data_IF_336781572596
#
_entry.id   IF_336781572596
#
_cell.length_a   1.000
_cell.length_b   1.000
_cell.length_c   1.000
_cell.angle_alpha   90.00
_cell.angle_beta   90.00
_cell.angle_gamma   90.00
#
_symmetry.space_group_name_H-M   'P 1'
#
loop_
_entity.id
_entity.type
_entity.pdbx_description
1 polymer ?
#
# COMPACT_ATOMS: atom_id res chain seq x y z
N UNK A 1 6.17 8.69 -20.50
CA UNK A 1 4.45 8.66 -20.95
C UNK A 1 3.44 7.46 -20.32
N UNK A 2 4.38 6.59 -19.59
CA UNK A 2 3.10 5.31 -19.25
C UNK A 2 2.76 5.92 -17.80
N UNK A 3 3.93 6.51 -16.65
CA UNK A 3 4.10 6.47 -15.66
C UNK A 3 2.99 7.66 -14.72
N UNK A 4 2.68 8.65 -16.06
CA UNK A 4 1.99 9.95 -16.61
C UNK A 4 0.50 8.84 -16.72
N UNK A 5 0.11 7.83 -17.43
CA UNK A 5 -1.08 7.28 -18.36
C UNK A 5 -1.81 7.05 -16.98
N UNK A 6 -0.84 5.86 -16.23
CA UNK A 6 -1.40 5.28 -14.33
C UNK A 6 -2.06 5.75 -14.08
N UNK A 7 -0.61 6.84 -13.29
CA UNK A 7 -1.54 8.14 -12.57
C UNK A 7 -2.49 8.91 -12.74
N UNK A 8 -2.55 8.85 -14.23
CA UNK A 8 -4.26 9.82 -14.66
C UNK A 8 -5.18 8.74 -14.47
N UNK A 9 -5.17 7.46 -14.81
CA UNK A 9 -6.28 6.37 -15.03
C UNK A 9 -6.29 6.41 -13.73
N UNK A 10 -5.96 5.93 -12.17
CA UNK A 10 -6.35 5.85 -11.13
C UNK A 10 -6.84 6.95 -10.36
N UNK A 11 -6.36 8.86 -10.43
CA UNK A 11 -6.94 9.58 -10.11
C UNK A 11 -8.59 9.38 -11.18
N UNK A 12 -8.54 9.35 -12.17
CA UNK A 12 -9.64 9.43 -12.84
C UNK A 12 -10.48 8.73 -12.62
N UNK A 13 -10.38 7.46 -12.10
CA UNK A 13 -11.41 6.40 -11.45
C UNK A 13 -11.87 7.20 -10.03
N UNK A 14 -10.57 6.88 -9.10
CA UNK A 14 -11.35 7.53 -7.88
C UNK A 14 -11.91 9.26 -8.12
N UNK A 15 -11.67 10.39 -8.37
CA UNK A 15 -12.51 11.28 -9.18
C UNK A 15 -13.74 10.67 -9.63
N UNK A 16 -14.03 9.90 -10.46
CA UNK A 16 -15.06 9.17 -10.90
C UNK A 16 -15.67 8.30 -9.75
N UNK A 17 -15.28 8.10 -8.66
CA UNK A 17 -15.83 7.26 -7.66
C UNK A 17 -16.73 8.42 -6.86
N UNK A 18 -16.40 9.46 -6.24
CA UNK A 18 -16.19 10.80 -5.61
C UNK A 18 -17.46 11.13 -5.95
N UNK A 19 -17.30 11.48 -7.63
CA UNK A 19 -17.92 12.27 -8.21
C UNK A 19 -19.61 11.38 -8.29
N UNK A 20 -19.52 10.20 -8.45
CA UNK A 20 -21.34 9.41 -8.95
C UNK A 20 -21.51 8.94 -7.11
N UNK A 21 -20.72 9.30 -6.23
CA UNK A 21 -21.01 8.96 -5.45
C UNK A 21 -21.43 10.12 -4.46
N UNK A 22 -21.64 11.77 -4.61
CA UNK A 22 -21.83 12.58 -3.63
C UNK A 22 -23.36 12.37 -3.37
N UNK A 23 -23.05 12.74 -2.51
CA UNK A 23 -22.98 13.32 -1.11
C UNK A 23 -22.32 12.05 0.12
N UNK A 24 -22.63 11.43 -0.39
CA UNK A 24 -22.12 9.84 0.54
C UNK A 24 -20.62 9.55 0.18
N UNK A 25 -19.86 10.30 0.17
CA UNK A 25 -18.62 9.89 0.03
C UNK A 25 -17.73 9.16 0.98
N UNK A 26 -18.21 8.97 2.39
CA UNK A 26 -17.90 8.40 3.09
C UNK A 26 -17.77 6.84 3.13
N UNK A 27 -19.25 6.68 2.41
CA UNK A 27 -19.83 5.50 2.41
C UNK A 27 -19.21 4.50 0.89
N UNK A 28 -18.26 5.40 0.35
CA UNK A 28 -17.69 5.27 -1.17
C UNK A 28 -16.57 5.09 -0.97
N UNK A 29 -15.85 5.51 0.06
CA UNK A 29 -14.24 5.60 0.16
C UNK A 29 -13.68 4.84 1.69
N UNK A 30 -14.67 5.06 2.58
CA UNK A 30 -14.35 4.54 4.12
C UNK A 30 -14.56 3.12 4.57
N UNK A 31 -15.81 2.72 3.68
CA UNK A 31 -16.09 1.51 4.24
C UNK A 31 -15.62 0.48 3.82
N UNK A 32 -15.41 -0.79 4.53
CA UNK A 32 -14.78 -2.05 3.97
C UNK A 32 -15.28 -2.65 2.35
N UNK A 33 -16.41 -2.23 1.95
CA UNK A 33 -17.13 -3.01 0.77
C UNK A 33 -17.51 -1.77 -0.56
N UNK A 34 -16.50 -0.57 0.07
CA UNK A 34 -16.38 0.88 -1.19
C UNK A 34 -15.85 0.23 -2.11
N UNK A 35 -16.20 1.21 -2.96
CA UNK A 35 -15.47 0.96 -4.20
C UNK A 35 -14.13 1.16 -4.61
N UNK A 36 -13.97 2.33 -3.84
CA UNK A 36 -12.42 2.31 -3.51
C UNK A 36 -11.79 1.64 -2.79
N UNK A 37 -12.11 0.47 -1.83
CA UNK A 37 -11.45 -0.82 -2.05
C UNK A 37 -11.25 -1.97 -2.95
N UNK A 38 -12.11 -2.14 -3.71
CA UNK A 38 -12.07 -2.61 -4.94
C UNK A 38 -10.80 -1.84 -5.74
N UNK A 39 -10.49 -0.85 -5.88
CA UNK A 39 -9.77 -0.37 -6.46
C UNK A 39 -7.83 -0.75 -5.73
N UNK A 40 -8.23 -0.30 -4.55
CA UNK A 40 -6.77 -0.51 -4.02
C UNK A 40 -6.49 -1.90 -4.24
N UNK A 41 -7.25 -2.67 -3.68
CA UNK A 41 -7.26 -4.24 -3.78
C UNK A 41 -6.63 -4.22 -5.27
N UNK A 42 -7.31 -3.88 -6.20
CA UNK A 42 -6.96 -4.30 -7.53
C UNK A 42 -5.07 -3.55 -7.80
N UNK A 43 -4.82 -2.23 -6.94
CA UNK A 43 -3.57 -1.51 -7.22
C UNK A 43 -2.38 -2.21 -6.95
N UNK A 44 -2.86 -2.74 -5.22
CA UNK A 44 -1.52 -4.17 -4.79
C UNK A 44 -1.45 -5.61 -5.85
N UNK A 45 -2.44 -5.65 -6.47
CA UNK A 45 -2.82 -6.64 -7.66
C UNK A 45 -1.62 -6.39 -8.42
N UNK A 46 -1.49 -5.10 -8.51
CA UNK A 46 -0.89 -4.23 -9.83
C UNK A 46 0.69 -4.50 -9.44
N UNK A 47 0.67 -4.12 -8.24
CA UNK A 47 1.68 -3.78 -7.91
C UNK A 47 2.63 -5.32 -7.23
N UNK A 48 1.96 -6.61 -6.83
CA UNK A 48 2.10 -7.66 -6.66
C UNK A 48 2.67 -7.81 -8.16
N UNK A 49 2.12 -8.01 -9.09
CA UNK A 49 2.28 -8.75 -10.50
C UNK A 49 4.05 -8.29 -11.09
N UNK A 50 3.69 -6.54 -10.43
CA UNK A 50 5.28 -5.84 -11.38
C UNK A 50 6.58 -5.95 -11.05
N UNK A 51 6.33 -6.59 -9.40
CA UNK A 51 6.90 -7.07 -8.34
C UNK A 51 7.94 -8.10 -8.66
N UNK A 52 6.82 -8.97 -9.11
CA UNK A 52 7.10 -10.63 -9.74
C UNK A 52 7.53 -10.24 -11.24
N UNK A 53 7.18 -9.86 -11.58
CA UNK A 53 7.95 -9.37 -13.52
C UNK A 53 9.60 -8.90 -12.73
N UNK A 54 9.53 -8.11 -12.08
CA UNK A 54 10.83 -7.52 -11.32
C UNK A 54 11.71 -8.92 -10.91
N UNK A 55 11.14 -9.65 -10.09
CA UNK A 55 11.51 -10.79 -9.95
C UNK A 55 12.42 -12.11 -10.82
N UNK A 56 11.20 -12.26 -12.06
CA UNK A 56 12.00 -13.02 -13.34
C UNK A 56 13.09 -11.66 -14.05
N UNK A 57 13.47 -10.41 -13.98
CA UNK A 57 13.96 -9.88 -14.63
C UNK A 57 15.82 -9.36 -14.40
N UNK A 58 15.44 -9.28 -12.84
CA UNK A 58 16.61 -8.53 -12.14
C UNK A 58 17.27 -9.71 -11.04
N UNK A 59 18.24 -10.75 -11.78
CA UNK A 59 18.52 -11.48 -11.28
C UNK A 59 19.61 -11.34 -9.90
N UNK A 60 20.06 -9.65 -9.54
CA UNK A 60 21.57 -9.14 -8.47
C UNK A 60 20.17 -9.47 -7.68
N UNK A 61 18.60 -9.50 -7.57
CA UNK A 61 18.04 -9.02 -5.93
C UNK A 61 16.85 -9.98 -6.42
N UNK A 62 16.76 -11.46 -5.95
CA UNK A 62 15.70 -12.73 -6.60
C UNK A 62 14.62 -12.67 -5.70
N UNK A 63 15.74 -13.15 -4.69
CA UNK A 63 14.65 -13.27 -2.73
C UNK A 63 13.31 -12.03 -2.72
N UNK A 64 14.53 -10.63 -2.97
CA UNK A 64 13.62 -9.33 -2.55
C UNK A 64 12.46 -9.68 -3.16
N UNK A 65 12.34 -9.37 -4.43
CA UNK A 65 11.62 -9.07 -5.39
C UNK A 65 10.19 -10.12 -5.37
N UNK A 66 10.75 -11.59 -5.04
CA UNK A 66 9.69 -12.43 -5.18
C UNK A 66 8.97 -12.28 -3.82
N UNK A 67 9.57 -11.80 -2.43
CA UNK A 67 8.82 -11.21 -1.43
C UNK A 67 8.54 -10.34 -1.43
N UNK A 68 8.54 -9.47 -2.03
CA UNK A 68 7.81 -8.25 -2.09
C UNK A 68 6.38 -8.64 -3.07
N UNK A 69 6.52 -9.38 -3.74
CA UNK A 69 5.33 -9.49 -4.99
C UNK A 69 4.39 -10.44 -3.88
N UNK A 70 4.60 -11.32 -2.91
CA UNK A 70 4.16 -12.21 -2.21
C UNK A 70 3.52 -11.52 -1.06
N UNK A 71 4.45 -10.57 -0.52
CA UNK A 71 3.52 -9.51 0.81
C UNK A 71 2.74 -8.91 0.13
N UNK A 72 2.54 -8.08 -0.89
CA UNK A 72 1.64 -7.45 -1.76
C UNK A 72 0.72 -8.44 -2.28
N UNK A 73 0.66 -9.37 -2.65
CA UNK A 73 -0.56 -10.42 -3.41
C UNK A 73 -1.33 -10.90 -1.76
N UNK A 74 -0.60 -10.82 -0.92
CA UNK A 74 -1.02 -11.36 0.63
C UNK A 74 -2.03 -10.21 0.70
N UNK A 75 -1.43 -8.68 0.94
CA UNK A 75 -2.49 -7.58 1.25
C UNK A 75 -3.84 -7.57 0.64
N UNK A 76 -2.89 -7.81 -1.04
CA UNK A 76 -4.87 -7.33 -2.03
C UNK A 76 -5.45 -8.60 -1.77
N UNK A 77 -5.01 -9.96 -1.14
CA UNK A 77 -5.76 -11.19 -0.81
C UNK A 77 -7.17 -10.52 0.46
N UNK A 78 -6.02 -10.02 1.82
CA UNK A 78 -6.44 -9.05 2.55
C UNK A 78 -7.21 -8.14 2.53
N UNK A 79 -8.12 -7.94 1.69
CA UNK A 79 -9.06 -6.68 1.63
C UNK A 79 -8.38 -5.04 1.67
N UNK A 80 -7.34 -5.22 1.56
CA UNK A 80 -6.45 -4.18 1.89
C UNK A 80 -6.17 -4.33 3.19
N UNK A 81 -5.32 -5.06 3.65
CA UNK A 81 -4.63 -4.69 5.41
C UNK A 81 -5.96 -5.36 6.29
N UNK A 82 -6.65 -5.64 5.69
CA UNK A 82 -8.06 -5.68 7.18
C UNK A 82 -7.61 -7.06 8.54
N UNK A 83 -6.42 -7.80 7.81
CA UNK A 83 -5.87 -8.89 8.71
C UNK A 83 -5.35 -8.06 10.15
N UNK A 84 -5.12 -6.66 9.96
CA UNK A 84 -4.58 -6.58 11.34
C UNK A 84 -5.82 -5.74 12.24
N UNK A 85 -7.05 -5.53 11.50
CA UNK A 85 -8.28 -5.19 12.22
C UNK A 85 -8.57 -6.03 12.89
N UNK A 86 -8.48 -7.82 12.05
CA UNK A 86 -8.97 -9.14 12.72
C UNK A 86 -7.84 -9.58 13.45
N UNK A 87 -6.64 -9.51 13.59
CA UNK A 87 -5.75 -9.19 14.51
C UNK A 87 -5.77 -8.39 15.33
N UNK A 88 -6.47 -7.14 15.46
CA UNK A 88 -6.78 -6.31 17.13
C UNK A 88 -8.40 -7.00 17.82
N UNK A 89 -9.25 -7.56 16.65
CA UNK A 89 -10.32 -7.70 17.73
C UNK A 89 -10.51 -9.26 18.09
N UNK A 90 -9.40 -9.99 17.59
CA UNK A 90 -8.58 -11.59 18.20
C UNK A 90 -7.83 -11.07 19.39
N UNK A 91 -7.09 -10.03 19.88
CA UNK A 91 -6.21 -9.71 20.76
C UNK A 91 -7.13 -9.32 21.66
N UNK A 92 -8.17 -8.32 21.24
CA UNK A 92 -8.79 -7.55 22.16
C UNK A 92 -10.10 -9.06 22.71
N UNK A 93 -10.23 -9.65 22.05
CA UNK A 93 -11.04 -10.85 23.02
C UNK A 93 -10.66 -11.95 23.38
N UNK A 94 -9.25 -12.10 22.97
CA UNK A 94 -8.17 -13.48 23.78
C UNK A 94 -7.59 -12.81 25.13
N UNK A 95 -7.40 -11.35 25.35
CA UNK A 95 -6.38 -11.55 26.34
C UNK A 95 -7.37 -9.86 27.04
N UNK A 96 -8.57 -9.25 26.77
CA UNK A 96 -8.71 -8.08 27.13
C UNK A 96 -10.37 -8.55 27.66
N UNK A 97 -10.38 -9.75 26.97
CA UNK A 97 -12.33 -10.22 27.59
C UNK A 97 -13.21 -8.78 26.80
N UNK A 98 -13.05 -8.47 25.44
CA UNK A 98 -13.50 -7.48 24.56
C UNK A 98 -13.89 -6.06 25.82
N UNK A 99 -12.91 -5.77 26.69
CA UNK A 99 -12.50 -4.72 26.98
C UNK A 99 -11.17 -3.63 26.24
N UNK A 100 -12.54 -2.78 25.50
CA UNK A 100 -11.81 -1.55 24.64
C UNK A 100 -10.92 -0.59 25.37
N UNK A 101 -11.26 -0.05 26.66
CA UNK A 101 -10.63 0.67 27.72
C UNK A 101 -9.15 -0.11 28.23
N UNK A 102 -9.59 -1.00 28.61
CA UNK A 102 -8.10 -2.32 28.87
C UNK A 102 -6.91 -1.90 28.10
N UNK A 103 -7.38 -2.44 27.20
CA UNK A 103 -6.96 -2.82 25.26
C UNK A 103 -5.76 -1.57 25.04
N UNK A 104 -6.48 0.09 25.15
CA UNK A 104 -6.35 1.04 24.61
C UNK A 104 -5.37 1.42 23.50
N UNK A 105 -3.81 1.62 23.04
CA UNK A 105 -3.10 1.70 21.90
C UNK A 105 -2.57 0.21 21.73
N UNK A 106 -2.40 -0.88 22.61
CA UNK A 106 -2.34 -1.81 22.19
C UNK A 106 -2.48 -2.58 21.26
N UNK A 107 -4.24 -2.71 20.83
CA UNK A 107 -4.89 -2.93 19.85
C UNK A 107 -4.70 -2.17 18.28
N UNK A 108 -3.73 -1.10 18.21
CA UNK A 108 -3.29 -0.75 17.15
C UNK A 108 -1.94 -1.30 16.50
N UNK A 109 -1.50 -1.57 17.60
CA UNK A 109 0.71 -1.87 17.52
C UNK A 109 0.37 -3.10 15.97
N UNK A 110 -0.47 -3.59 15.74
CA UNK A 110 -0.86 -4.76 14.52
C UNK A 110 -0.34 -3.91 13.19
N UNK A 111 -1.04 -2.81 13.15
CA UNK A 111 -0.83 -1.78 11.94
C UNK A 111 0.43 -1.15 11.37
N UNK A 112 1.52 -0.90 12.70
CA UNK A 112 2.75 -0.90 12.29
C UNK A 112 3.36 -2.05 11.17
N UNK A 113 2.97 -3.23 11.38
CA UNK A 113 3.62 -3.86 10.67
C UNK A 113 3.81 -3.55 9.17
N UNK A 114 2.81 -2.96 8.69
CA UNK A 114 2.67 -2.74 7.44
C UNK A 114 3.35 -1.40 7.08
N UNK A 115 3.77 -0.71 7.76
CA UNK A 115 4.88 0.94 7.95
C UNK A 115 6.08 0.31 7.91
N UNK A 116 6.39 -0.97 9.23
CA UNK A 116 7.38 -1.86 8.98
C UNK A 116 7.97 -2.44 7.61
N UNK A 117 7.02 -2.81 6.97
CA UNK A 117 7.42 -3.34 5.57
C UNK A 117 7.66 -1.94 4.85
N UNK A 118 7.28 -0.81 4.50
CA UNK A 118 7.34 -0.04 4.02
C UNK A 118 8.75 0.69 3.90
N UNK A 119 9.26 0.36 5.41
CA UNK A 119 10.82 1.30 5.58
C UNK A 119 11.99 0.02 5.50
N UNK A 120 11.54 -1.31 5.79
CA UNK A 120 12.21 -3.03 4.91
C UNK A 120 12.98 -2.71 3.76
N UNK A 121 11.40 -2.50 2.81
CA UNK A 121 11.52 -2.41 1.38
C UNK A 121 12.88 -1.44 1.29
N UNK A 122 12.72 -0.18 1.32
CA UNK A 122 12.99 0.93 1.09
C UNK A 122 14.65 0.81 1.82
N UNK A 123 14.78 0.53 3.10
CA UNK A 123 16.15 0.60 3.51
C UNK A 123 17.14 -1.03 2.75
N UNK A 124 16.35 -2.14 2.05
CA UNK A 124 16.52 -3.19 1.22
C UNK A 124 16.90 -2.89 -0.19
N UNK A 125 16.11 -1.87 -1.15
CA UNK A 125 16.92 -1.15 -2.12
C UNK A 125 17.69 -0.02 -2.06
N UNK A 126 18.10 0.33 -0.70
CA UNK A 126 18.76 1.28 -0.56
C UNK A 126 20.48 0.89 0.08
N UNK A 127 20.57 -0.06 0.51
CA UNK A 127 21.74 -0.80 1.12
C UNK A 127 22.30 -2.64 -0.02
N UNK A 128 21.54 -2.29 -1.83
CA UNK A 128 22.43 -2.72 -2.55
C UNK A 128 23.36 -2.14 -3.43
N UNK A 129 24.66 -2.37 -3.04
CA UNK A 129 25.74 -2.31 -3.34
C UNK A 129 26.28 -2.58 -4.70
N UNK A 130 25.39 -3.94 -5.31
CA UNK A 130 26.28 -4.53 -6.03
C UNK A 130 25.15 -4.54 -7.84
N UNK A 131 24.31 -3.94 -7.48
CA UNK A 131 22.66 -3.22 -8.35
C UNK A 131 22.78 -2.45 -8.54
N UNK A 132 22.50 -1.98 -10.22
CA UNK A 132 22.24 -0.55 -10.89
C UNK A 132 21.26 0.43 -9.44
N UNK A 133 21.71 1.57 -9.44
CA UNK A 133 20.67 2.10 -8.12
C UNK A 133 18.69 2.16 -8.61
N UNK A 134 18.31 2.02 -7.71
CA UNK A 134 16.92 1.64 -8.12
C UNK A 134 16.07 2.83 -8.76
N UNK A 135 16.30 3.06 -10.35
CA UNK A 135 15.71 4.28 -10.81
C UNK A 135 14.50 4.66 -10.40
N UNK A 136 13.07 3.75 -9.78
CA UNK A 136 11.92 4.34 -9.01
C UNK A 136 12.08 5.01 -7.37
N UNK A 137 13.53 5.17 -7.10
CA UNK A 137 13.69 5.47 -5.40
C UNK A 137 13.13 6.85 -5.15
N UNK A 138 12.92 7.67 -6.13
CA UNK A 138 12.56 9.24 -5.59
C UNK A 138 10.33 9.20 -5.03
N UNK A 139 10.28 7.69 -6.33
CA UNK A 139 8.82 7.13 -6.29
C UNK A 139 8.46 6.52 -4.50
N UNK A 140 9.44 5.45 -4.67
CA UNK A 140 9.42 4.64 -3.72
C UNK A 140 9.82 5.46 -2.14
N UNK A 141 10.44 6.79 -1.89
CA UNK A 141 10.12 7.30 -0.47
C UNK A 141 8.80 8.22 -0.84
N UNK A 142 8.75 8.71 -1.84
CA UNK A 142 7.28 9.27 -1.59
C UNK A 142 5.96 8.37 -1.52
N UNK A 143 6.17 6.94 -1.64
CA UNK A 143 5.36 6.14 -1.40
C UNK A 143 5.18 5.85 0.12
N UNK A 144 6.61 5.38 0.35
CA UNK A 144 6.47 5.31 2.13
C UNK A 144 6.08 6.46 2.78
N UNK A 145 6.16 7.93 2.42
CA UNK A 145 6.18 9.14 3.20
C UNK A 145 4.67 8.99 3.05
N UNK A 146 3.62 8.47 1.72
CA UNK A 146 2.42 8.81 1.97
C UNK A 146 1.25 7.69 2.65
N UNK A 147 1.96 6.70 3.00
CA UNK A 147 1.65 5.37 3.93
C UNK A 147 1.77 6.07 4.93
N UNK A 148 2.75 6.42 5.81
CA UNK A 148 3.39 7.03 6.85
C UNK A 148 1.95 8.08 7.06
N UNK A 149 1.43 8.98 6.30
CA UNK A 149 0.35 10.08 6.42
C UNK A 149 -0.65 9.39 6.55
N UNK A 150 -1.35 7.91 5.73
CA UNK A 150 -2.59 7.74 5.87
C UNK A 150 -2.06 6.63 7.42
N UNK A 151 -1.29 5.97 7.74
CA UNK A 151 -0.77 5.47 8.72
C UNK A 151 -1.39 6.17 10.02
N UNK A 152 -0.37 7.24 10.29
CA UNK A 152 -0.46 8.49 11.75
C UNK A 152 -2.55 8.67 11.31
N UNK A 153 -3.79 8.88 10.06
CA UNK A 153 -4.28 9.14 10.52
C UNK A 153 -5.25 8.21 11.06
N UNK A 154 -5.03 6.93 11.12
CA UNK A 154 -5.66 5.78 11.38
C UNK A 154 -5.40 5.93 12.38
N UNK A 155 -3.89 5.96 12.98
CA UNK A 155 -3.92 5.75 14.72
C UNK A 155 -4.08 7.14 15.00
N UNK A 156 -4.67 8.15 14.41
CA UNK A 156 -4.84 9.19 15.17
C UNK A 156 -6.68 9.76 15.60
N UNK A 157 -7.19 8.77 14.56
CA UNK A 157 -8.36 8.87 14.55
C UNK A 157 -9.36 7.79 13.72
N UNK A 158 -10.68 7.44 14.66
CA UNK A 158 -11.79 6.62 14.19
C UNK A 158 -13.18 7.24 13.44
N UNK A 159 -12.69 8.65 12.87
CA UNK A 159 -13.61 9.58 12.90
C UNK A 159 -14.09 8.90 10.84
N UNK A 160 -15.37 8.94 10.32
CA UNK A 160 -15.31 8.52 9.14
C UNK A 160 -14.93 9.19 8.30
N UNK A 161 -14.84 10.69 8.24
CA UNK A 161 -14.29 11.73 7.63
C UNK A 161 -13.06 11.64 7.61
N UNK A 162 -12.18 11.69 8.51
CA UNK A 162 -10.84 11.60 8.70
C UNK A 162 -10.59 10.22 7.90
N UNK A 163 -10.99 8.67 7.92
CA UNK A 163 -10.97 7.65 6.99
C UNK A 163 -11.09 8.39 5.72
N UNK A 164 -11.76 9.18 4.61
CA UNK A 164 -11.52 9.31 4.03
C UNK A 164 -10.28 9.77 3.44
N UNK A 165 -9.23 10.31 4.03
CA UNK A 165 -7.90 11.57 3.83
C UNK A 165 -7.53 10.08 3.73
N UNK A 166 -7.58 8.97 5.06
CA UNK A 166 -7.16 7.93 5.23
C UNK A 166 -6.75 7.24 4.01
N UNK A 167 -7.72 6.44 3.28
CA UNK A 167 -7.71 6.20 2.08
C UNK A 167 -7.25 6.63 1.36
N UNK A 168 -7.37 7.98 0.72
CA UNK A 168 -6.85 8.44 -0.39
C UNK A 168 -5.25 8.72 -0.31
N UNK A 169 -4.96 8.87 0.85
CA UNK A 169 -3.24 8.73 0.97
C UNK A 169 -2.82 7.29 0.76
N UNK A 170 -3.45 5.94 1.35
CA UNK A 170 -3.34 4.86 1.15
C UNK A 170 -2.91 4.60 -0.87
N UNK A 171 -4.38 4.92 -1.46
CA UNK A 171 -4.52 5.04 -3.09
C UNK A 171 -3.18 5.68 -3.24
N UNK A 172 -2.79 6.62 -2.80
CA UNK A 172 -1.68 7.86 -3.25
C UNK A 172 -0.55 6.91 -3.28
N UNK A 173 0.02 6.25 -1.90
CA UNK A 173 0.95 5.28 -1.69
C UNK A 173 1.35 4.00 -2.63
N UNK A 174 0.05 3.22 -3.00
CA UNK A 174 -0.12 2.49 -4.15
C UNK A 174 0.19 3.12 -5.31
N UNK A 175 -0.13 4.18 -5.83
CA UNK A 175 -0.17 4.27 -7.19
C UNK A 175 1.54 4.72 -7.09
N UNK A 176 2.07 5.65 -6.24
CA UNK A 176 3.46 5.82 -6.11
C UNK A 176 4.73 4.93 -6.29
N UNK A 177 3.63 3.74 -5.43
CA UNK A 177 4.72 2.13 -5.23
C UNK A 177 4.76 1.64 -6.64
N UNK A 178 3.74 1.59 -7.52
CA UNK A 178 3.64 1.21 -8.83
C UNK A 178 4.27 1.70 -9.78
N UNK A 179 4.37 3.42 -9.52
CA UNK A 179 4.98 4.40 -10.14
C UNK A 179 6.59 3.80 -9.98
N UNK A 180 7.14 3.30 -8.81
CA UNK A 180 8.15 3.20 -8.75
C UNK A 180 8.94 1.95 -9.56
N UNK A 181 7.94 0.89 -8.97
CA UNK A 181 8.16 -0.37 -10.36
C UNK A 181 8.10 0.00 -11.36
N UNK A 182 7.39 0.26 -11.99
CA UNK A 182 7.30 0.84 -13.66
C UNK A 182 8.44 1.43 -14.10
N UNK A 183 8.56 2.38 -13.31
CA UNK A 183 9.86 3.76 -13.28
C UNK A 183 11.55 2.82 -13.63
N UNK A 184 11.51 1.27 -12.37
CA UNK A 184 12.84 0.52 -12.46
C UNK A 184 12.60 -0.36 -13.47
N UNK A 185 11.07 -1.16 -13.86
CA UNK A 185 11.53 -2.21 -15.11
C UNK A 185 11.86 -1.65 -16.31
N UNK A 186 10.95 -0.56 -16.78
CA UNK A 186 11.62 0.20 -18.18
C UNK A 186 13.14 0.64 -17.87
N UNK A 187 13.37 0.79 -16.43
CA UNK A 187 15.49 1.23 -16.40
C UNK A 187 15.80 0.04 -16.71
N UNK A 188 15.57 -1.39 -15.68
CA UNK A 188 15.89 -2.61 -16.46
C UNK A 188 15.85 -3.44 -17.96
N UNK A 189 15.18 -2.80 -18.33
CA UNK A 189 14.45 -3.33 -20.02
C UNK A 189 15.29 -2.96 -20.85
N UNK A 190 15.04 -1.07 -20.42
CA UNK A 190 16.18 -0.16 -21.52
C UNK A 190 17.70 -0.81 -22.06
N UNK A 191 18.18 -1.69 -20.78
CA UNK A 191 19.55 -2.18 -20.19
C UNK A 191 19.91 -3.44 -20.89
N UNK A 192 18.41 -4.63 -21.23
CA UNK A 192 18.49 -5.38 -22.21
C UNK A 192 19.12 -5.71 -23.14
N UNK A 193 20.60 -6.05 -23.45
CA UNK A 193 21.18 -6.62 -24.67
C UNK A 193 20.44 -7.19 -25.89
#
# INVERSE_FOLDING_TARGET
MPLIAAVLAVVGIFVAIIWLNWPWLEQAVAVEEAPTAWLQSSMLWSCASLALLLATVERSRPPGWSLVAVGLAGAALDERFMGHERLKDWILFRFYGGNVEAMGRVGDLPILVYGLGGVLVLAWLLRSPAAPRFAGMRWMVAAVLAGFVALGLDLASNDLFVQVFEEGFELLAETLFACALLRHAQAVWAHRP
#
